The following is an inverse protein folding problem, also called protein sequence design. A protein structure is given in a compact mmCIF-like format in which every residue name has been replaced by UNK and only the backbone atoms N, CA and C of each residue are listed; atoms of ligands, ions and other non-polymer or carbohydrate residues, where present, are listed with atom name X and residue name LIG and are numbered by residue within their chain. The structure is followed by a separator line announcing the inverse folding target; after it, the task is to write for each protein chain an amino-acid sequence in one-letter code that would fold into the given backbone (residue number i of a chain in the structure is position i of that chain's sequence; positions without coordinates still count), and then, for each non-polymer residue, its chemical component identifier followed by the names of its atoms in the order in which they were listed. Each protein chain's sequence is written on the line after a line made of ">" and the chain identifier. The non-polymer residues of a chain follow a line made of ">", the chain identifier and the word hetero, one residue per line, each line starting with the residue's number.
data_IF_649192842757
#
_entry.id   IF_649192842757
#
_cell.length_a   1.000
_cell.length_b   1.000
_cell.length_c   1.000
_cell.angle_alpha   90.00
_cell.angle_beta   90.00
_cell.angle_gamma   90.00
#
_symmetry.space_group_name_H-M   'P 1'
#
loop_
_entity.id
_entity.type
_entity.pdbx_description
1 polymer ?
#
# COMPACT_ATOMS: atom_id res chain seq x y z
N UNK A 1 -40.61 -23.17 -51.85
CA UNK A 1 -39.93 -25.11 -50.43
C UNK A 1 -38.61 -25.18 -51.21
N UNK A 2 -37.04 -25.05 -50.58
CA UNK A 2 -36.33 -25.65 -50.20
C UNK A 2 -35.24 -24.90 -49.51
N UNK A 3 -34.48 -26.00 -48.81
CA UNK A 3 -34.19 -25.73 -47.36
C UNK A 3 -32.79 -24.69 -47.55
N UNK A 4 -32.63 -23.82 -46.54
CA UNK A 4 -31.58 -23.68 -45.67
C UNK A 4 -30.85 -24.82 -45.07
N UNK A 5 -29.79 -24.13 -44.81
CA UNK A 5 -29.00 -24.42 -43.54
C UNK A 5 -27.40 -25.92 -44.19
N UNK A 6 -26.36 -24.95 -44.79
CA UNK A 6 -24.59 -26.02 -44.61
C UNK A 6 -24.37 -25.54 -42.95
N UNK A 7 -24.45 -26.29 -41.94
CA UNK A 7 -23.90 -25.89 -40.78
C UNK A 7 -22.39 -26.84 -40.62
N UNK A 8 -21.60 -25.30 -40.83
CA UNK A 8 -20.32 -26.37 -40.60
C UNK A 8 -20.11 -26.18 -39.12
N UNK A 9 -20.23 -27.77 -38.67
CA UNK A 9 -19.77 -28.18 -37.27
C UNK A 9 -18.25 -27.67 -37.00
N UNK A 10 -17.83 -26.26 -36.70
CA UNK A 10 -16.13 -26.09 -36.38
C UNK A 10 -15.91 -26.94 -34.56
N UNK A 11 -15.20 -27.19 -34.50
CA UNK A 11 -14.92 -28.36 -33.30
C UNK A 11 -15.07 -27.62 -32.09
N UNK A 12 -15.14 -28.09 -31.08
CA UNK A 12 -15.58 -27.96 -29.58
C UNK A 12 -14.26 -26.63 -29.16
N UNK A 13 -14.37 -26.05 -28.81
CA UNK A 13 -13.43 -25.48 -27.82
C UNK A 13 -13.28 -25.99 -26.51
N UNK A 14 -11.93 -26.14 -26.77
CA UNK A 14 -11.31 -26.60 -25.58
C UNK A 14 -11.43 -25.42 -25.14
N UNK A 15 -11.76 -25.40 -23.33
CA UNK A 15 -11.20 -24.66 -22.15
C UNK A 15 -9.63 -24.63 -21.85
N UNK A 16 -8.90 -24.14 -22.56
CA UNK A 16 -7.69 -23.70 -21.79
C UNK A 16 -7.48 -22.56 -20.89
N UNK A 17 -7.98 -23.67 -19.56
CA UNK A 17 -7.18 -22.83 -18.45
C UNK A 17 -6.18 -22.26 -18.85
N UNK A 18 -5.88 -21.31 -19.58
CA UNK A 18 -4.26 -20.14 -19.34
C UNK A 18 -4.26 -20.27 -17.75
N UNK A 19 -3.72 -21.39 -16.70
CA UNK A 19 -3.09 -21.23 -15.74
C UNK A 19 -2.26 -20.30 -15.86
N UNK A 20 -2.25 -19.54 -14.79
CA UNK A 20 -0.44 -18.63 -14.39
C UNK A 20 0.23 -17.83 -15.30
N UNK A 21 -0.56 -16.79 -16.08
CA UNK A 21 0.39 -15.30 -15.49
C UNK A 21 0.25 -15.26 -14.58
N UNK A 22 0.85 -15.54 -13.28
CA UNK A 22 1.68 -15.14 -12.40
C UNK A 22 2.48 -14.17 -12.64
N UNK A 23 1.89 -13.05 -13.38
CA UNK A 23 2.70 -11.48 -13.55
C UNK A 23 3.05 -11.03 -11.78
N UNK A 24 4.21 -11.44 -11.77
CA UNK A 24 5.55 -11.22 -10.93
C UNK A 24 4.60 -10.25 -9.70
N UNK A 25 3.87 -11.86 -8.42
CA UNK A 25 4.23 -11.83 -7.46
C UNK A 25 5.54 -11.22 -6.38
N UNK A 26 5.80 -9.69 -6.60
CA UNK A 26 6.37 -8.74 -6.11
C UNK A 26 5.67 -8.48 -4.56
N UNK A 27 5.18 -9.66 -3.69
CA UNK A 27 4.93 -9.55 -2.17
C UNK A 27 6.00 -8.81 -1.90
N UNK A 28 5.58 -7.43 -2.17
CA UNK A 28 6.54 -5.92 -1.53
C UNK A 28 6.20 -6.79 0.05
N UNK A 29 7.07 -7.19 0.68
CA UNK A 29 6.74 -7.73 2.25
C UNK A 29 6.62 -6.78 2.71
N UNK A 30 5.83 -6.48 3.17
CA UNK A 30 5.90 -4.76 4.14
C UNK A 30 5.69 -5.12 5.53
N UNK A 31 5.30 -6.18 5.87
CA UNK A 31 5.03 -7.14 7.33
C UNK A 31 6.07 -7.17 8.11
N UNK A 32 7.30 -7.63 7.39
CA UNK A 32 8.56 -7.78 8.11
C UNK A 32 9.36 -6.59 8.74
N UNK A 33 9.51 -5.63 7.57
CA UNK A 33 10.01 -4.09 7.98
C UNK A 33 9.06 -3.23 8.91
N UNK A 34 7.54 -3.51 8.62
CA UNK A 34 6.81 -2.79 9.44
C UNK A 34 6.84 -3.30 10.99
N UNK A 35 7.13 -4.48 11.02
CA UNK A 35 6.79 -4.85 12.54
C UNK A 35 8.25 -4.32 13.37
N UNK A 36 9.11 -4.35 12.62
CA UNK A 36 10.96 -3.89 12.61
C UNK A 36 10.67 -2.50 12.74
N UNK A 37 10.01 -1.52 12.14
CA UNK A 37 9.69 0.02 12.68
C UNK A 37 8.90 0.12 14.09
N UNK A 38 7.79 -0.74 13.74
CA UNK A 38 7.01 -0.61 15.37
C UNK A 38 7.20 -0.87 16.54
N UNK A 39 7.96 -1.22 16.67
CA UNK A 39 9.09 -2.42 17.31
C UNK A 39 10.42 -0.76 18.26
N UNK A 40 10.96 -0.29 16.65
CA UNK A 40 11.78 0.50 17.01
C UNK A 40 10.81 1.99 17.12
N UNK A 41 9.48 2.14 17.15
CA UNK A 41 9.44 3.16 17.35
C UNK A 41 9.47 2.92 18.79
N UNK A 42 8.99 2.49 19.81
CA UNK A 42 8.89 2.04 21.03
C UNK A 42 10.14 2.75 21.82
N UNK A 43 11.60 2.14 20.96
CA UNK A 43 12.38 2.20 21.08
C UNK A 43 13.29 3.21 21.09
N UNK A 44 12.08 4.80 20.66
CA UNK A 44 13.29 5.96 20.00
C UNK A 44 13.48 5.96 18.61
N UNK A 45 13.14 5.43 17.93
CA UNK A 45 13.17 4.97 16.69
C UNK A 45 15.02 4.22 15.92
N UNK A 46 15.09 3.74 17.35
CA UNK A 46 16.86 3.74 17.33
C UNK A 46 17.40 2.46 15.86
N UNK A 47 16.54 2.23 15.19
CA UNK A 47 16.52 1.24 14.17
C UNK A 47 16.06 1.90 12.92
N UNK A 48 15.06 2.66 12.99
CA UNK A 48 14.25 3.18 11.77
C UNK A 48 15.22 3.39 10.26
N UNK A 49 16.36 4.19 10.49
CA UNK A 49 16.86 4.72 9.07
C UNK A 49 17.77 3.73 8.54
N UNK A 50 17.40 2.51 9.46
CA UNK A 50 18.40 1.20 8.97
C UNK A 50 17.26 0.12 7.61
N UNK A 51 15.36 0.29 7.83
CA UNK A 51 15.17 -0.38 7.77
C UNK A 51 14.32 -0.15 6.30
N UNK A 52 14.37 -0.82 5.22
CA UNK A 52 13.85 -0.52 4.14
C UNK A 52 12.39 -0.77 3.67
N UNK A 53 11.63 0.06 3.30
CA UNK A 53 10.11 -0.07 3.07
C UNK A 53 10.20 -0.75 1.81
N UNK A 54 10.11 -2.08 1.32
CA UNK A 54 9.64 -2.14 -0.06
C UNK A 54 9.20 -0.98 -1.30
N UNK A 55 9.57 -0.64 -2.83
CA UNK A 55 9.23 0.81 -2.97
C UNK A 55 9.15 2.03 -2.32
N UNK A 56 9.58 2.13 -1.43
CA UNK A 56 9.81 3.36 -0.75
C UNK A 56 11.30 4.13 -1.20
N UNK A 57 11.66 5.20 -1.83
CA UNK A 57 12.20 5.89 -2.58
C UNK A 57 12.99 6.65 -1.66
N UNK A 58 12.47 7.66 -0.69
CA UNK A 58 13.28 8.52 0.38
C UNK A 58 12.47 7.73 1.92
N UNK A 59 13.33 7.66 2.67
CA UNK A 59 13.36 7.88 4.14
C UNK A 59 13.41 8.98 4.24
N UNK A 60 12.33 10.04 4.82
CA UNK A 60 13.07 11.28 4.82
C UNK A 60 12.40 11.75 6.24
N UNK A 61 13.91 12.13 7.33
CA UNK A 61 13.88 12.78 8.83
C UNK A 61 13.22 13.89 8.90
N UNK A 62 13.65 14.91 8.17
CA UNK A 62 13.65 16.05 7.85
C UNK A 62 12.56 17.07 7.95
N UNK A 63 11.40 16.45 6.82
CA UNK A 63 10.17 16.56 6.95
C UNK A 63 9.06 15.65 7.68
N UNK A 64 9.67 15.01 8.29
CA UNK A 64 9.12 13.99 9.36
C UNK A 64 8.41 14.78 10.81
N UNK A 65 7.31 15.52 10.36
CA UNK A 65 6.55 16.11 11.56
C UNK A 65 5.46 15.78 12.57
N UNK A 66 5.80 14.05 12.47
CA UNK A 66 4.55 13.36 13.04
C UNK A 66 5.62 12.05 13.55
N UNK A 67 6.06 11.10 12.75
CA UNK A 67 6.54 10.64 13.44
C UNK A 67 8.17 11.07 13.78
N UNK A 68 8.82 10.10 14.00
CA UNK A 68 10.47 10.40 15.04
C UNK A 68 11.28 9.48 14.58
N UNK A 69 11.13 9.28 13.19
CA UNK A 69 12.23 8.28 12.84
C UNK A 69 12.19 8.68 11.16
N UNK A 70 11.33 8.57 10.16
CA UNK A 70 10.98 8.61 9.09
C UNK A 70 9.83 8.55 8.05
N UNK A 71 9.49 9.77 7.08
CA UNK A 71 8.39 9.63 6.62
C UNK A 71 8.84 9.09 5.05
N UNK A 72 8.06 7.50 5.11
CA UNK A 72 8.70 7.24 3.58
C UNK A 72 7.66 7.21 2.30
N UNK A 73 8.45 7.98 1.73
CA UNK A 73 7.67 8.47 0.31
C UNK A 73 8.18 7.67 -0.54
N UNK A 74 7.06 6.81 -1.80
CA UNK A 74 7.61 6.55 -2.84
C UNK A 74 6.72 7.29 -4.28
N UNK A 75 7.27 6.86 -4.84
CA UNK A 75 7.79 7.61 -6.42
C UNK A 75 6.78 8.27 -7.12
N UNK A 76 6.26 9.47 -7.51
CA UNK A 76 5.17 9.86 -8.23
C UNK A 76 4.72 9.24 -9.31
N UNK A 77 3.76 8.51 -9.67
CA UNK A 77 3.24 7.84 -10.72
C UNK A 77 1.95 7.91 -11.17
N UNK A 78 1.72 7.16 -12.43
CA UNK A 78 0.68 6.88 -12.94
C UNK A 78 -0.20 6.18 -11.98
N UNK A 79 0.69 4.93 -11.24
CA UNK A 79 0.31 4.53 -10.35
C UNK A 79 0.14 4.32 -9.22
N UNK A 80 -0.14 5.38 -8.77
CA UNK A 80 0.32 5.99 -7.31
C UNK A 80 -1.42 5.24 -6.35
N UNK A 81 -2.63 5.59 -7.31
CA UNK A 81 -3.55 4.96 -6.45
C UNK A 81 -3.90 3.78 -6.04
N UNK A 82 -3.26 2.55 -7.27
CA UNK A 82 -3.25 1.33 -7.45
C UNK A 82 -1.93 1.19 -6.46
N UNK A 83 -0.65 1.59 -6.63
CA UNK A 83 0.25 1.04 -5.26
C UNK A 83 0.00 1.99 -3.80
N UNK A 84 -0.93 2.39 -3.68
CA UNK A 84 -1.94 2.93 -2.50
C UNK A 84 -2.51 2.23 -2.03
N UNK A 85 -3.31 1.71 -2.81
CA UNK A 85 -4.56 0.64 -2.53
C UNK A 85 -3.46 -0.85 -2.23
N UNK A 86 -2.30 -1.39 -3.09
CA UNK A 86 -1.90 -2.43 -2.48
C UNK A 86 -1.18 -2.98 -1.46
N UNK A 87 -0.46 -1.25 -1.01
CA UNK A 87 -0.12 -1.22 0.74
C UNK A 87 -1.18 -1.12 1.48
N UNK A 88 -2.52 -0.69 1.77
CA UNK A 88 -3.11 -0.90 2.66
C UNK A 88 -4.02 -2.10 2.64
N UNK A 89 -3.91 -2.97 1.40
CA UNK A 89 -4.15 -4.44 1.76
C UNK A 89 -3.29 -5.08 2.33
N UNK A 90 -1.86 -5.09 1.73
CA UNK A 90 -0.82 -5.64 2.77
C UNK A 90 -0.46 -5.06 4.05
N UNK A 91 -0.74 -4.04 4.39
CA UNK A 91 -0.53 -3.32 5.99
C UNK A 91 -2.08 -4.81 6.58
N UNK A 92 -3.40 -4.67 5.71
CA UNK A 92 -4.46 -4.68 6.04
C UNK A 92 -4.18 -6.60 6.59
N UNK A 93 -3.83 -7.37 5.69
CA UNK A 93 -3.01 -8.42 6.06
C UNK A 93 -1.95 -8.63 6.74
N UNK A 94 -1.26 -7.90 6.97
CA UNK A 94 0.08 -7.96 8.08
C UNK A 94 -0.75 -8.27 9.54
N UNK A 95 -1.68 -6.98 9.71
CA UNK A 95 -2.63 -6.54 11.24
C UNK A 95 -3.94 -6.78 10.82
N UNK A 96 -4.23 -8.45 10.44
CA UNK A 96 -5.86 -8.56 10.21
C UNK A 96 -6.69 -8.36 11.25
N UNK A 97 -6.45 -7.86 12.67
CA UNK A 97 -7.13 -7.57 13.97
C UNK A 97 -7.13 -6.22 14.18
N UNK A 98 -6.90 -5.60 13.34
CA UNK A 98 -6.90 -4.10 13.58
C UNK A 98 -7.87 -3.78 12.36
N UNK A 99 -8.93 -2.59 12.93
CA UNK A 99 -9.83 -2.19 12.27
C UNK A 99 -8.85 -0.60 11.80
N UNK A 100 -8.32 -0.23 10.38
CA UNK A 100 -8.10 1.59 10.30
C UNK A 100 -9.19 2.02 10.49
N UNK A 101 -8.65 3.52 10.18
CA UNK A 101 -9.68 4.91 10.38
C UNK A 101 -9.36 5.45 9.05
N UNK A 102 -10.17 5.84 8.55
CA UNK A 102 -9.72 6.85 7.58
C UNK A 102 -10.09 7.89 8.01
N UNK A 103 -9.36 9.14 7.48
CA UNK A 103 -9.27 10.54 7.68
C UNK A 103 -8.99 11.19 6.83
N UNK A 104 -9.24 12.55 6.65
CA UNK A 104 -9.17 13.91 6.12
C UNK A 104 -8.30 15.15 6.29
N UNK A 105 -7.34 15.10 6.07
CA UNK A 105 -6.72 16.48 6.03
C UNK A 105 -7.82 18.08 5.74
N UNK A 106 -7.53 18.89 5.84
CA UNK A 106 -8.08 20.14 5.51
C UNK A 106 -7.71 20.68 3.64
N UNK A 107 -6.21 19.87 3.44
CA UNK A 107 -5.83 19.53 2.32
C UNK A 107 -6.65 18.35 1.33
N UNK A 108 -7.15 17.72 1.88
CA UNK A 108 -7.70 16.59 1.27
C UNK A 108 -7.03 15.70 1.14
N UNK A 109 -5.76 15.67 2.11
CA UNK A 109 -4.96 14.27 2.01
C UNK A 109 -5.82 13.36 2.68
N UNK A 110 -5.88 11.88 1.99
CA UNK A 110 -6.86 11.09 2.49
C UNK A 110 -5.39 9.91 3.69
N UNK A 111 -5.63 9.87 4.65
CA UNK A 111 -5.08 9.11 5.55
C UNK A 111 -6.10 7.83 5.71
N UNK A 112 -5.25 6.86 5.78
CA UNK A 112 -5.64 5.51 6.74
C UNK A 112 -4.60 5.12 7.65
N UNK A 113 -5.23 5.67 9.69
CA UNK A 113 -4.75 5.16 9.95
C UNK A 113 -5.13 3.53 10.77
N UNK A 114 -4.14 2.99 11.58
CA UNK A 114 -3.71 1.58 12.09
C UNK A 114 -3.42 1.55 13.39
N UNK A 115 -4.44 1.99 14.35
CA UNK A 115 -4.22 2.48 15.86
C UNK A 115 -4.21 1.00 16.73
N UNK A 116 -3.07 1.02 17.15
CA UNK A 116 -2.60 -0.33 18.27
C UNK A 116 -3.22 -0.10 19.53
N UNK A 117 -3.55 1.10 20.34
CA UNK A 117 -4.07 1.24 21.04
C UNK A 117 -3.19 2.32 22.12
N UNK A 118 -3.44 2.68 23.38
CA UNK A 118 -2.94 3.45 24.29
C UNK A 118 -1.67 3.03 24.51
N UNK A 119 -0.50 3.69 24.20
CA UNK A 119 1.08 3.70 24.51
C UNK A 119 1.47 2.65 23.65
N UNK A 120 0.78 2.08 22.24
CA UNK A 120 1.64 1.84 21.08
C UNK A 120 1.67 2.78 20.07
N UNK A 121 2.48 2.26 19.46
CA UNK A 121 3.14 3.21 17.42
C UNK A 121 1.63 2.82 16.80
N UNK A 122 1.36 3.94 15.70
CA UNK A 122 0.15 3.75 14.64
C UNK A 122 1.14 3.66 13.23
N UNK A 123 0.17 3.31 12.51
CA UNK A 123 0.59 3.29 10.95
C UNK A 123 0.05 4.53 10.39
N UNK A 124 0.37 5.16 9.89
CA UNK A 124 -0.55 6.42 9.67
C UNK A 124 -0.20 6.25 7.66
N UNK A 125 -1.34 5.85 6.54
CA UNK A 125 -0.80 5.55 5.56
C UNK A 125 -1.59 6.83 4.65
N UNK A 126 -0.99 7.97 4.18
CA UNK A 126 -1.25 9.05 3.28
C UNK A 126 -1.25 8.95 1.59
N UNK A 127 -2.23 9.17 1.44
CA UNK A 127 -2.21 9.83 -0.25
C UNK A 127 -2.53 11.32 -0.24
N UNK A 128 -2.21 11.88 -1.49
CA UNK A 128 -1.83 13.00 -1.84
C UNK A 128 -3.64 13.40 -2.56
N UNK A 129 -4.40 14.57 -2.04
CA UNK A 129 -5.73 14.65 -2.89
C UNK A 129 -5.30 14.94 -4.66
N UNK A 130 -5.51 13.53 -5.33
CA UNK A 130 -5.47 13.42 -7.16
C UNK A 130 -6.18 14.90 -7.55
N UNK A 131 -5.56 15.36 -8.24
CA UNK A 131 -5.58 16.71 -9.34
C UNK A 131 -5.18 17.84 -8.59
N UNK A 132 -4.91 17.87 -7.22
CA UNK A 132 -4.24 18.78 -6.13
C UNK A 132 -2.70 19.18 -6.87
N UNK A 133 -2.18 20.89 -6.57
CA UNK A 133 -0.92 21.42 -6.72
C UNK A 133 -0.06 20.32 -6.41
N UNK A 134 -0.25 19.57 -5.40
CA UNK A 134 0.75 18.46 -4.86
C UNK A 134 1.04 17.41 -5.32
N UNK A 135 0.28 16.99 -6.26
CA UNK A 135 0.40 15.89 -7.52
C UNK A 135 -0.88 14.85 -6.47
N UNK A 136 -0.77 13.43 -6.98
CA UNK A 136 -1.01 12.29 -6.79
C UNK A 136 0.39 11.79 -6.21
N UNK A 137 0.10 11.55 -4.56
CA UNK A 137 1.69 10.35 -4.11
C UNK A 137 0.73 9.77 -2.53
N UNK A 138 1.85 9.11 -2.33
CA UNK A 138 1.31 8.63 -1.29
C UNK A 138 2.61 8.75 -0.36
N UNK A 139 2.55 8.15 1.10
CA UNK A 139 3.43 7.81 1.97
C UNK A 139 2.77 6.86 3.28
N UNK A 140 4.22 6.31 3.67
CA UNK A 140 3.76 5.48 5.28
C UNK A 140 4.72 6.09 6.21
N UNK A 141 4.06 6.45 7.33
CA UNK A 141 4.53 7.01 8.38
C UNK A 141 4.26 5.96 9.91
N UNK A 142 5.57 5.97 10.51
CA UNK A 142 5.34 5.36 11.92
C UNK A 142 5.37 6.42 13.37
N UNK A 143 4.05 6.51 13.42
CA UNK A 143 3.94 7.61 14.61
C UNK A 143 4.40 7.00 15.71
N UNK A 144 5.02 7.45 16.72
CA UNK A 144 5.46 7.07 18.44
C UNK A 144 4.46 7.29 18.71
N UNK A 145 4.15 6.73 20.04
CA UNK A 145 3.46 6.61 21.05
C UNK A 145 3.25 7.30 21.77
#
# INVERSE_FOLDING_TARGET
>A
MKRLVTTMLFAGLTVMLVGGLANAQHSDDYCGPLKILLQSAKDGFAQAQNVKLPGAKLCNVEKDTRSYGCMWSFEKSAAVAANYQKMLQSVHACFPAMSPRQSHSERGTIHMEYDFGKGEPLIDISRGRPGSEAGDWYSIDIVAP
#
